data_IF_957330643268
#
_entry.id   IF_957330643268
#
_cell.length_a   1.000
_cell.length_b   1.000
_cell.length_c   1.000
_cell.angle_alpha   90.00
_cell.angle_beta   90.00
_cell.angle_gamma   90.00
#
_symmetry.space_group_name_H-M   'P 1'
#
loop_
_entity.id
_entity.type
_entity.pdbx_description
1 polymer ?
#
# COMPACT_ATOMS: atom_id res chain seq x y z
N UNK A 1 17.36 -3.71 -19.23
CA UNK A 1 17.81 -5.28 -20.07
C UNK A 1 16.08 -5.61 -19.37
N UNK A 2 15.75 -6.13 -21.02
CA UNK A 2 14.03 -6.98 -20.83
C UNK A 2 14.43 -7.79 -19.68
N UNK A 3 14.28 -8.17 -19.29
CA UNK A 3 14.30 -9.54 -17.83
C UNK A 3 13.23 -10.16 -17.97
N UNK A 4 13.54 -11.69 -18.33
CA UNK A 4 12.40 -12.55 -18.66
C UNK A 4 11.49 -12.39 -17.25
N UNK A 5 9.72 -12.77 -17.97
CA UNK A 5 8.92 -12.89 -16.86
C UNK A 5 9.36 -13.59 -15.59
N UNK A 6 9.44 -13.25 -14.35
CA UNK A 6 9.98 -13.95 -12.93
C UNK A 6 9.50 -13.25 -12.03
N UNK A 7 9.99 -13.93 -11.21
CA UNK A 7 9.74 -13.64 -9.29
C UNK A 7 11.32 -14.31 -8.85
N UNK A 8 12.20 -13.41 -8.47
CA UNK A 8 13.27 -13.62 -7.70
C UNK A 8 13.31 -13.07 -6.33
N UNK A 9 13.82 -14.11 -5.31
CA UNK A 9 14.41 -13.79 -4.24
C UNK A 9 15.79 -13.02 -4.08
N UNK A 10 15.93 -11.61 -4.12
CA UNK A 10 17.36 -10.51 -3.79
C UNK A 10 17.25 -10.16 -2.35
N UNK A 11 17.98 -9.55 -2.19
CA UNK A 11 18.13 -8.26 -1.06
C UNK A 11 18.31 -6.41 -1.54
N UNK A 12 17.35 -6.23 -1.92
CA UNK A 12 17.34 -4.47 -2.07
C UNK A 12 17.55 -4.02 -1.13
N UNK A 13 18.85 -2.92 -1.62
CA UNK A 13 19.53 -1.96 -1.58
C UNK A 13 18.84 -0.53 -2.26
N UNK A 14 18.42 0.50 -1.88
CA UNK A 14 18.22 1.57 -2.64
C UNK A 14 18.71 2.46 -2.21
N UNK A 15 18.40 3.29 -1.20
CA UNK A 15 18.80 4.47 -0.13
C UNK A 15 19.67 4.35 1.04
N UNK A 16 20.96 5.00 1.37
CA UNK A 16 21.29 4.10 2.61
C UNK A 16 20.50 4.96 3.63
N UNK A 17 19.77 6.18 3.13
CA UNK A 17 18.87 6.49 4.13
C UNK A 17 17.21 5.13 4.92
N UNK A 18 17.19 4.43 3.29
CA UNK A 18 15.79 3.63 3.55
C UNK A 18 16.38 2.32 3.64
N UNK A 19 17.29 2.22 4.11
CA UNK A 19 18.52 0.97 4.18
C UNK A 19 18.91 0.88 5.54
N UNK A 20 19.15 1.53 6.33
CA UNK A 20 20.32 2.18 7.48
C UNK A 20 19.35 1.98 8.87
N UNK A 21 17.54 2.27 8.70
CA UNK A 21 17.15 2.79 10.12
C UNK A 21 16.25 2.34 10.74
N UNK A 22 16.26 1.00 10.48
CA UNK A 22 15.96 -0.25 11.47
C UNK A 22 16.62 -1.92 11.23
N UNK A 23 17.69 -2.65 11.73
CA UNK A 23 17.83 -3.29 11.55
C UNK A 23 17.09 -4.64 11.12
N UNK A 24 16.35 -4.75 9.73
CA UNK A 24 15.52 -5.16 9.29
C UNK A 24 15.96 -6.58 8.87
N UNK A 25 15.37 -7.35 9.73
CA UNK A 25 15.52 -8.66 9.81
C UNK A 25 16.12 -9.65 8.54
N UNK A 26 16.99 -10.67 8.81
CA UNK A 26 17.73 -11.00 7.53
C UNK A 26 17.40 -11.74 6.41
N UNK A 27 15.86 -11.77 6.29
CA UNK A 27 15.12 -12.02 5.15
C UNK A 27 15.35 -11.43 3.77
N UNK A 28 15.31 -12.51 2.57
CA UNK A 28 14.77 -12.15 1.16
C UNK A 28 13.66 -11.36 0.81
N UNK A 29 14.07 -10.38 -0.04
CA UNK A 29 12.97 -9.82 -0.50
C UNK A 29 12.59 -10.32 -2.38
N UNK A 30 11.08 -9.91 -2.46
CA UNK A 30 11.22 -10.67 -3.69
C UNK A 30 11.14 -9.16 -4.91
N UNK A 31 11.22 -9.84 -6.27
CA UNK A 31 11.21 -8.69 -6.87
C UNK A 31 10.46 -9.63 -8.07
N UNK A 32 9.49 -8.91 -9.01
CA UNK A 32 9.01 -9.58 -9.89
C UNK A 32 9.34 -8.88 -11.13
N UNK A 33 9.58 -9.00 -12.26
CA UNK A 33 10.09 -8.78 -13.54
C UNK A 33 9.42 -9.12 -14.85
N UNK A 34 8.67 -7.98 -15.87
CA UNK A 34 7.89 -8.44 -17.10
C UNK A 34 9.28 -8.55 -18.16
N UNK A 35 8.37 -9.20 -18.92
CA UNK A 35 9.24 -8.85 -20.43
C UNK A 35 9.38 -7.97 -21.30
N UNK A 36 8.02 -6.92 -21.16
CA UNK A 36 7.37 -6.62 -21.95
C UNK A 36 7.52 -4.74 -21.18
N UNK A 37 6.71 -5.01 -19.76
CA UNK A 37 6.80 -3.73 -19.26
C UNK A 37 8.28 -3.31 -18.31
N UNK A 38 8.29 -2.01 -18.06
CA UNK A 38 9.41 -1.49 -18.03
C UNK A 38 9.18 -1.40 -16.43
N UNK A 39 7.83 -1.39 -15.49
CA UNK A 39 7.13 -1.74 -14.59
C UNK A 39 7.85 -2.98 -13.80
N UNK A 40 7.53 -2.96 -12.23
CA UNK A 40 7.99 -4.18 -11.06
C UNK A 40 7.31 -4.34 -10.02
N UNK A 41 6.74 -5.39 -9.85
CA UNK A 41 6.29 -5.55 -8.50
C UNK A 41 7.36 -6.17 -7.53
N UNK A 42 7.41 -5.51 -6.37
CA UNK A 42 8.39 -5.67 -5.20
C UNK A 42 7.44 -5.94 -4.12
N UNK A 43 8.32 -7.25 -3.07
CA UNK A 43 7.46 -6.82 -1.87
C UNK A 43 9.01 -6.66 -1.48
N UNK A 44 9.74 -5.82 -0.30
CA UNK A 44 10.75 -5.44 -0.18
C UNK A 44 10.25 -4.87 1.95
N UNK A 45 11.63 -5.61 2.18
CA UNK A 45 11.64 -5.43 4.16
C UNK A 45 10.97 -3.99 4.52
N UNK A 46 11.58 -2.43 3.42
CA UNK A 46 11.26 -1.71 4.12
C UNK A 46 9.97 -1.26 4.32
N UNK A 47 9.11 -2.06 3.37
CA UNK A 47 7.79 -1.72 3.46
C UNK A 47 6.80 -3.02 4.05
N UNK A 48 7.78 -3.63 4.65
CA UNK A 48 7.58 -4.66 5.97
C UNK A 48 6.90 -6.18 4.73
N UNK A 49 7.18 -6.26 3.44
CA UNK A 49 6.41 -6.86 2.93
C UNK A 49 5.59 -6.34 1.96
N UNK A 50 4.92 -5.09 2.25
CA UNK A 50 3.75 -4.74 1.43
C UNK A 50 3.66 -4.58 -0.12
N UNK A 51 3.33 -5.28 -0.80
CA UNK A 51 3.34 -5.05 -2.33
C UNK A 51 3.79 -4.02 -2.89
N UNK A 52 4.59 -3.75 -3.43
CA UNK A 52 5.11 -2.15 -4.38
C UNK A 52 4.88 -2.27 -5.65
N UNK A 53 3.79 -1.46 -6.33
CA UNK A 53 4.30 -0.93 -8.12
C UNK A 53 4.89 -0.18 -7.99
N UNK A 54 5.98 -0.60 -8.81
CA UNK A 54 7.08 0.30 -9.50
C UNK A 54 7.08 0.84 -10.64
N UNK A 55 7.04 2.14 -11.01
CA UNK A 55 6.86 2.72 -12.38
C UNK A 55 8.60 2.89 -12.85
N UNK A 56 8.35 2.66 -14.46
CA UNK A 56 9.71 2.76 -15.27
C UNK A 56 10.64 3.67 -14.49
N UNK A 57 10.29 4.79 -13.87
CA UNK A 57 11.66 5.93 -13.90
C UNK A 57 11.26 6.15 -11.99
N UNK A 58 10.84 4.44 -11.60
CA UNK A 58 10.97 4.54 -9.89
C UNK A 58 10.76 4.88 -9.05
N UNK A 59 9.19 5.71 -9.67
CA UNK A 59 7.79 6.04 -8.18
C UNK A 59 7.18 4.65 -7.59
N UNK A 60 7.51 4.71 -6.58
CA UNK A 60 6.99 3.40 -5.83
C UNK A 60 5.64 4.14 -5.05
N UNK A 61 4.64 3.11 -5.53
CA UNK A 61 3.29 2.94 -4.38
C UNK A 61 3.14 1.75 -3.87
N UNK A 62 3.18 1.43 -2.47
CA UNK A 62 2.67 0.23 -1.63
C UNK A 62 1.24 0.14 -1.47
N UNK A 63 0.95 -0.37 -1.39
CA UNK A 63 -0.52 -1.22 -1.04
C UNK A 63 -0.91 -1.45 0.41
N UNK A 64 -1.25 -1.02 1.40
CA UNK A 64 -1.89 -1.68 2.61
C UNK A 64 -2.78 -1.91 2.31
N UNK A 65 -3.56 -2.99 2.32
CA UNK A 65 -5.01 -4.21 2.11
C UNK A 65 -5.37 -4.03 3.26
N UNK A 66 -4.43 -4.06 4.46
CA UNK A 66 -5.36 -4.50 6.19
C UNK A 66 -4.81 -3.74 6.89
N UNK A 67 -5.54 -2.99 7.33
CA UNK A 67 -5.78 -1.64 8.72
C UNK A 67 -7.13 -2.18 9.44
N UNK A 68 -7.25 -2.55 10.71
CA UNK A 68 -8.22 -2.63 11.36
C UNK A 68 -8.06 -1.71 12.54
N UNK A 69 -9.46 -0.67 12.54
CA UNK A 69 -8.77 0.06 13.79
C UNK A 69 -10.25 -0.48 14.85
N UNK A 70 -9.09 -0.62 15.89
CA UNK A 70 -10.14 -0.61 16.80
C UNK A 70 -9.80 0.67 17.53
N UNK A 71 -10.75 1.14 18.14
CA UNK A 71 -10.80 2.66 19.33
C UNK A 71 -10.19 3.73 18.88
N UNK A 72 -9.77 3.65 17.56
CA UNK A 72 -9.71 5.39 16.75
C UNK A 72 -9.75 6.78 17.73
N UNK A 73 -11.15 6.45 18.25
CA UNK A 73 -11.71 7.60 18.39
C UNK A 73 -11.66 7.86 20.14
N UNK A 74 -11.02 6.55 20.81
CA UNK A 74 -11.58 6.46 22.42
C UNK A 74 -10.64 7.23 23.21
N UNK A 75 -9.42 7.48 22.94
CA UNK A 75 -8.42 7.68 23.86
C UNK A 75 -7.65 6.60 24.62
N UNK A 76 -6.55 6.85 25.21
CA UNK A 76 -6.27 5.79 26.19
C UNK A 76 -7.26 4.84 26.90
N UNK A 77 -7.68 3.79 26.47
CA UNK A 77 -8.56 2.77 27.32
C UNK A 77 -7.14 2.22 27.83
N UNK A 78 -7.53 2.25 29.35
CA UNK A 78 -6.51 1.18 30.33
C UNK A 78 -6.49 0.36 30.30
N UNK A 79 -7.82 -0.44 29.57
CA UNK A 79 -8.07 -2.35 29.90
C UNK A 79 -6.80 -2.72 28.98
N UNK A 80 -6.22 -3.75 29.26
CA UNK A 80 -5.10 -4.31 29.16
C UNK A 80 -4.79 -5.20 27.79
N UNK A 81 -6.15 -5.26 27.50
CA UNK A 81 -6.66 -6.30 26.13
C UNK A 81 -6.80 -5.33 24.91
N UNK A 82 -6.94 -3.90 25.25
CA UNK A 82 -7.20 -3.31 23.88
C UNK A 82 -5.95 -2.71 23.27
N UNK A 83 -6.48 -2.69 21.87
CA UNK A 83 -5.48 -2.63 21.04
C UNK A 83 -5.04 -0.48 20.99
N UNK A 84 -3.78 -0.23 21.20
CA UNK A 84 -3.14 1.63 20.94
C UNK A 84 -3.43 1.73 19.14
N UNK A 85 -4.22 2.65 18.84
CA UNK A 85 -3.58 3.24 17.87
C UNK A 85 -4.37 2.21 16.64
N UNK A 86 -3.69 2.46 15.21
CA UNK A 86 -3.45 1.83 14.03
C UNK A 86 -3.47 0.03 14.16
N UNK A 87 -3.70 -0.91 13.87
CA UNK A 87 -3.67 -2.34 13.98
C UNK A 87 -3.22 -2.41 12.66
N UNK A 88 -1.93 -3.04 12.31
CA UNK A 88 -1.66 -3.16 10.92
C UNK A 88 0.06 -3.75 11.08
N UNK A 89 0.02 -4.42 9.77
CA UNK A 89 1.90 -5.12 9.40
C UNK A 89 2.71 -3.93 9.58
N UNK A 90 2.37 -2.75 9.08
CA UNK A 90 3.40 -1.42 9.47
C UNK A 90 3.86 -1.25 10.43
N UNK A 91 3.06 -1.76 11.82
CA UNK A 91 3.75 -1.53 13.21
C UNK A 91 4.82 -2.60 13.46
N UNK A 92 5.35 -4.05 12.61
CA UNK A 92 6.16 -4.41 12.44
C UNK A 92 7.75 -4.32 11.73
N UNK A 93 7.93 -3.33 12.59
CA UNK A 93 9.33 -2.15 11.97
C UNK A 93 10.16 -2.78 11.68
N UNK A 94 10.45 -4.05 12.47
CA UNK A 94 11.55 -5.48 12.17
C UNK A 94 11.23 -6.41 11.61
N UNK A 95 10.34 -6.36 10.98
CA UNK A 95 9.90 -7.65 9.30
C UNK A 95 9.97 -8.82 11.02
N UNK A 96 9.42 -8.98 12.32
CA UNK A 96 9.92 -9.94 12.60
C UNK A 96 8.66 -11.34 12.60
N UNK A 97 7.74 -10.84 12.39
CA UNK A 97 6.17 -11.67 12.16
C UNK A 97 5.53 -11.26 10.60
N UNK A 98 6.43 -10.61 9.63
CA UNK A 98 6.46 -10.68 8.45
C UNK A 98 7.58 -11.66 7.34
N UNK A 99 6.91 -12.31 6.40
CA UNK A 99 7.52 -13.25 5.36
C UNK A 99 6.49 -13.13 4.24
N UNK A 100 7.66 -13.28 3.23
CA UNK A 100 6.89 -13.32 1.74
C UNK A 100 7.69 -14.65 0.91
N UNK A 101 6.98 -15.44 0.54
CA UNK A 101 7.27 -16.48 -0.37
C UNK A 101 6.76 -16.98 -1.96
N UNK A 102 7.73 -17.11 -2.66
CA UNK A 102 7.15 -17.55 -4.56
C UNK A 102 6.97 -19.19 -3.87
N UNK A 103 5.43 -18.79 -4.09
CA UNK A 103 4.81 -19.94 -4.33
C UNK A 103 4.45 -20.81 -5.31
N UNK A 104 4.38 -19.96 -6.56
CA UNK A 104 4.60 -20.55 -8.21
C UNK A 104 5.34 -19.14 -9.13
N UNK A 105 5.65 -20.07 -10.09
CA UNK A 105 6.74 -18.95 -11.17
C UNK A 105 7.22 -19.71 -12.22
N UNK A 106 6.27 -19.47 -13.06
CA UNK A 106 6.25 -19.87 -14.57
C UNK A 106 5.73 -18.90 -15.69
N UNK A 107 5.40 -19.35 -16.83
CA UNK A 107 5.79 -18.14 -17.91
C UNK A 107 4.49 -17.81 -17.79
N UNK A 108 3.36 -18.88 -17.09
CA UNK A 108 1.82 -17.84 -17.33
C UNK A 108 1.26 -17.30 -16.34
N UNK A 109 1.92 -17.46 -15.37
CA UNK A 109 1.89 -16.27 -13.63
C UNK A 109 2.82 -17.00 -12.39
N UNK A 110 3.13 -16.06 -11.64
CA UNK A 110 4.11 -15.81 -10.38
C UNK A 110 2.58 -15.57 -9.31
N UNK A 111 2.73 -16.56 -8.41
CA UNK A 111 1.32 -16.31 -6.93
C UNK A 111 2.91 -16.34 -5.83
N UNK A 112 2.49 -14.89 -5.51
CA UNK A 112 3.66 -14.70 -3.83
C UNK A 112 2.87 -14.67 -2.89
N UNK A 113 2.76 -15.40 -1.70
CA UNK A 113 2.23 -15.16 -0.68
C UNK A 113 2.87 -14.62 0.58
N UNK A 114 2.31 -13.64 0.93
CA UNK A 114 2.81 -12.60 2.21
C UNK A 114 2.40 -12.72 3.29
N UNK A 115 2.71 -13.33 4.33
CA UNK A 115 2.04 -13.71 5.80
C UNK A 115 3.02 -12.61 6.47
N UNK A 116 1.80 -11.84 7.10
CA UNK A 116 1.85 -11.13 8.39
C UNK A 116 1.32 -11.10 9.57
N UNK A 117 1.29 -10.82 10.92
CA UNK A 117 1.06 -10.40 12.09
C UNK A 117 0.78 -9.04 12.35
N UNK A 118 -0.53 -9.02 12.56
CA UNK A 118 -1.12 -6.97 12.61
C UNK A 118 -0.53 -6.89 14.51
N UNK A 119 -0.33 -5.93 14.65
CA UNK A 119 0.34 -5.47 15.89
C UNK A 119 0.03 -4.23 16.17
N UNK A 120 -0.37 -3.34 17.05
CA UNK A 120 -0.75 -2.33 17.76
C UNK A 120 0.55 -1.13 16.98
N UNK A 121 0.27 0.17 18.03
CA UNK A 121 1.77 1.08 18.00
C UNK A 121 2.54 0.54 18.97
N UNK A 122 2.28 -0.43 19.94
CA UNK A 122 2.75 -0.70 21.17
C UNK A 122 3.41 -1.83 20.67
N UNK A 123 3.57 -2.46 19.30
CA UNK A 123 3.97 -3.63 19.08
C UNK A 123 3.81 -5.19 20.17
N UNK A 124 2.38 -4.63 20.33
CA UNK A 124 1.43 -5.82 21.03
C UNK A 124 0.83 -6.79 19.95
N UNK A 125 0.80 -7.94 19.87
CA UNK A 125 -0.42 -8.86 18.72
C UNK A 125 -1.29 -8.28 19.09
N UNK A 126 -2.27 -8.25 18.33
CA UNK A 126 -3.64 -8.54 18.74
C UNK A 126 -3.89 -9.73 18.63
N UNK A 127 -4.26 -10.07 20.15
CA UNK A 127 -4.64 -11.53 20.52
C UNK A 127 -6.54 -11.21 20.58
N UNK A 128 -7.09 -11.27 19.52
CA UNK A 128 -8.59 -11.37 19.98
C UNK A 128 -8.45 -12.92 20.39
N UNK A 129 -9.81 -13.06 21.45
CA UNK A 129 -9.83 -13.54 22.41
C UNK A 129 -10.48 -15.41 21.65
N UNK A 130 -9.14 -15.83 21.26
CA UNK A 130 -9.30 -16.88 20.70
C UNK A 130 -8.16 -17.89 21.52
N UNK A 131 -8.60 -18.78 21.43
CA UNK A 131 -8.18 -20.22 23.05
C UNK A 131 -6.98 -20.17 22.21
N UNK A 132 -6.33 -19.79 20.98
CA UNK A 132 -5.36 -20.15 20.96
C UNK A 132 -3.63 -19.35 20.83
N UNK A 133 -3.89 -18.45 21.67
CA UNK A 133 -3.15 -16.94 21.83
C UNK A 133 -1.94 -17.11 20.39
N UNK A 134 -2.41 -17.38 19.64
CA UNK A 134 -1.70 -16.95 18.09
C UNK A 134 -1.78 -15.30 17.58
N UNK A 135 -2.50 -14.90 18.13
CA UNK A 135 -2.54 -13.35 17.50
C UNK A 135 -3.46 -13.33 16.05
N UNK A 136 -3.65 -12.05 15.22
CA UNK A 136 -4.45 -12.33 14.05
C UNK A 136 -3.04 -12.20 12.79
N UNK A 137 -3.13 -13.67 12.02
CA UNK A 137 -2.53 -13.89 11.29
C UNK A 137 -3.06 -12.69 9.53
N UNK A 138 -2.70 -11.86 9.06
CA UNK A 138 -3.22 -12.35 7.40
C UNK A 138 -2.05 -13.02 6.78
N UNK A 139 -3.08 -13.62 5.43
CA UNK A 139 -2.22 -13.94 4.80
C UNK A 139 -2.66 -13.21 3.34
N UNK A 140 -1.63 -12.96 2.67
CA UNK A 140 -2.48 -12.42 1.22
C UNK A 140 -1.49 -13.05 -0.24
N UNK A 141 -2.80 -13.24 -1.02
CA UNK A 141 -1.47 -14.02 -2.17
C UNK A 141 -2.27 -13.40 -3.62
N UNK A 142 -1.30 -12.87 -3.85
CA UNK A 142 -0.51 -12.01 -5.15
C UNK A 142 -0.16 -12.92 -6.62
N UNK A 143 -1.56 -13.03 -7.49
CA UNK A 143 -1.52 -13.85 -8.82
C UNK A 143 -1.52 -12.64 -9.69
N UNK A 144 -0.07 -12.64 -10.12
CA UNK A 144 0.71 -11.45 -11.43
C UNK A 144 0.47 -12.31 -12.02
N UNK A 145 0.58 -11.64 -13.41
CA UNK A 145 0.36 -12.16 -14.62
C UNK A 145 1.40 -11.26 -15.95
N UNK A 146 1.60 -12.15 -16.94
CA UNK A 146 2.68 -11.50 -17.20
C UNK A 146 2.64 -10.01 -18.22
N UNK A 147 0.99 -9.70 -18.51
CA UNK A 147 0.56 -8.16 -18.88
C UNK A 147 0.80 -7.35 -17.84
N UNK A 148 1.28 -7.65 -16.81
CA UNK A 148 1.43 -6.61 -15.35
C UNK A 148 0.31 -6.38 -14.32
N UNK A 149 -1.16 -7.33 -14.94
CA UNK A 149 -2.37 -7.37 -13.93
C UNK A 149 -1.63 -8.32 -12.69
N UNK A 150 -2.20 -8.22 -11.55
CA UNK A 150 -1.81 -8.63 -10.57
C UNK A 150 -3.27 -8.62 -9.27
N UNK A 151 -4.02 -9.58 -9.51
CA UNK A 151 -4.91 -9.88 -8.76
C UNK A 151 -4.50 -10.50 -6.75
N UNK A 152 -5.00 -9.52 -6.04
CA UNK A 152 -4.44 -9.63 -5.04
C UNK A 152 -5.85 -10.50 -4.03
N UNK A 153 -5.65 -11.69 -2.72
CA UNK A 153 -6.63 -12.34 -2.37
C UNK A 153 -6.10 -12.10 -0.69
N UNK A 154 -7.07 -11.33 -0.13
CA UNK A 154 -6.70 -11.24 1.44
C UNK A 154 -7.41 -12.68 2.33
N UNK A 155 -6.75 -13.28 3.21
CA UNK A 155 -7.00 -14.20 3.95
C UNK A 155 -7.03 -14.16 5.58
N UNK A 156 -7.96 -14.06 6.50
CA UNK A 156 -8.83 -14.36 6.54
C UNK A 156 -9.69 -12.98 5.64
N UNK A 157 -10.96 -12.93 5.13
CA UNK A 157 -11.55 -11.78 4.51
C UNK A 157 -12.34 -11.36 6.01
N UNK A 158 -11.57 -9.78 6.63
CA UNK A 158 -12.32 -9.23 6.95
C UNK A 158 -12.23 -7.56 6.57
N UNK A 159 -13.30 -7.04 6.76
CA UNK A 159 -13.07 -5.24 5.89
C UNK A 159 -11.96 -4.91 7.04
N UNK A 160 -11.71 -4.12 5.95
CA UNK A 160 -10.29 -3.13 6.36
C UNK A 160 -10.33 -1.82 5.56
N UNK A 161 -9.45 -1.14 6.54
CA UNK A 161 -9.01 0.29 5.76
C UNK A 161 -7.93 -0.26 4.18
N UNK A 162 -8.02 0.45 3.86
CA UNK A 162 -7.04 0.43 2.47
C UNK A 162 -6.26 1.66 2.25
N UNK A 163 -5.01 1.62 1.67
CA UNK A 163 -4.37 2.55 1.67
C UNK A 163 -3.60 2.65 0.40
N UNK A 164 -3.21 3.54 -0.58
CA UNK A 164 -2.24 3.67 -1.82
C UNK A 164 -1.06 4.48 -0.88
N UNK A 165 -0.09 4.25 -0.94
CA UNK A 165 1.17 4.43 -0.22
C UNK A 165 2.36 4.61 -1.11
N UNK A 166 2.77 5.89 -1.30
CA UNK A 166 3.77 6.37 -2.30
C UNK A 166 4.85 6.70 -1.23
N UNK A 167 6.62 6.00 -1.95
CA UNK A 167 7.50 5.90 -1.43
C UNK A 167 8.27 7.58 -2.15
N UNK A 168 8.32 8.57 -1.00
CA UNK A 168 9.32 9.50 -1.21
C UNK A 168 10.56 9.33 -1.50
N UNK A 169 11.52 9.35 -2.60
CA UNK A 169 13.13 9.29 -2.16
C UNK A 169 13.50 10.65 -1.63
N UNK A 170 14.89 9.86 -0.92
CA UNK A 170 15.40 11.24 -0.13
C UNK A 170 15.66 12.23 -1.31
N UNK A 171 15.48 13.32 -1.12
CA UNK A 171 15.85 14.32 -1.27
C UNK A 171 14.73 15.17 -2.14
N UNK A 172 13.29 14.16 -2.65
CA UNK A 172 12.13 14.89 -3.22
C UNK A 172 11.07 15.11 -1.71
N UNK A 173 10.05 15.92 -2.92
CA UNK A 173 9.17 15.78 -2.47
C UNK A 173 7.69 15.53 -2.55
N UNK A 174 6.63 14.98 -2.26
CA UNK A 174 5.46 14.36 -2.59
C UNK A 174 4.84 14.49 -3.72
N UNK A 175 4.99 16.13 -4.19
CA UNK A 175 4.47 16.45 -5.05
C UNK A 175 5.77 16.23 -6.70
N UNK A 176 6.64 16.22 -6.17
CA UNK A 176 7.27 15.62 -7.15
C UNK A 176 7.68 13.49 -7.63
N UNK A 177 6.56 13.00 -7.11
CA UNK A 177 6.06 11.67 -6.98
C UNK A 177 4.50 11.41 -7.34
N UNK A 178 3.91 12.56 -7.08
CA UNK A 178 1.84 11.90 -7.28
C UNK A 178 1.78 13.79 -7.56
N UNK A 179 1.23 13.84 -8.92
CA UNK A 179 -0.04 15.15 -9.11
C UNK A 179 -0.68 15.77 -8.39
N UNK A 180 -0.98 17.13 -8.01
CA UNK A 180 -1.91 17.71 -7.31
C UNK A 180 -3.39 16.90 -7.96
N UNK A 181 -3.54 16.97 -9.10
CA UNK A 181 -4.93 16.21 -9.56
C UNK A 181 -4.92 14.59 -9.23
N UNK A 182 -4.54 14.27 -8.17
CA UNK A 182 -4.10 13.03 -7.57
C UNK A 182 -4.66 11.75 -8.14
N UNK A 183 -6.20 11.60 -8.52
CA UNK A 183 -6.35 10.08 -8.91
C UNK A 183 -7.57 10.51 -9.99
N UNK A 184 -7.88 9.98 -10.48
CA UNK A 184 -9.17 9.21 -11.31
C UNK A 184 -10.08 8.28 -10.95
N UNK A 185 -11.06 8.55 -10.13
CA UNK A 185 -12.15 7.22 -10.01
C UNK A 185 -13.11 7.25 -11.12
N UNK A 186 -13.28 5.78 -11.43
CA UNK A 186 -14.60 5.68 -12.82
C UNK A 186 -15.41 4.58 -12.23
N UNK A 187 -16.32 4.40 -12.72
CA UNK A 187 -17.10 3.17 -12.70
C UNK A 187 -17.63 2.38 -13.45
N UNK A 188 -18.04 0.95 -13.45
CA UNK A 188 -18.77 0.21 -14.61
C UNK A 188 -19.31 0.66 -15.87
N UNK A 189 -19.87 2.39 -15.84
CA UNK A 189 -20.85 2.60 -16.77
C UNK A 189 -19.57 3.58 -17.68
N UNK A 190 -18.38 4.08 -17.22
CA UNK A 190 -17.46 4.50 -17.80
C UNK A 190 -17.76 5.77 -17.48
N UNK A 191 -18.84 6.11 -16.54
CA UNK A 191 -18.12 7.95 -15.62
C UNK A 191 -16.83 7.87 -15.26
N UNK A 192 -15.84 8.66 -15.26
CA UNK A 192 -14.48 8.86 -14.41
C UNK A 192 -15.17 10.49 -14.04
N UNK A 193 -14.22 10.71 -13.33
CA UNK A 193 -14.19 12.08 -12.73
C UNK A 193 -12.73 12.02 -11.95
N UNK A 194 -11.51 12.99 -11.77
CA UNK A 194 -10.30 13.39 -11.28
C UNK A 194 -10.74 14.27 -10.36
N UNK A 195 -9.55 14.61 -9.51
CA UNK A 195 -9.63 14.83 -7.74
C UNK A 195 -8.65 15.59 -7.55
N UNK A 196 -8.36 16.74 -7.58
CA UNK A 196 -7.13 17.80 -7.17
C UNK A 196 -7.51 18.15 -5.69
N UNK A 197 -6.30 18.18 -4.64
CA UNK A 197 -5.71 18.42 -3.81
C UNK A 197 -5.11 19.80 -4.11
N UNK A 198 -5.22 20.46 -5.21
CA UNK A 198 -4.95 21.73 -5.15
C UNK A 198 -5.56 22.81 -4.11
N UNK A 199 -6.73 22.78 -3.60
CA UNK A 199 -8.12 23.40 -2.77
C UNK A 199 -7.97 22.89 -1.79
N UNK A 200 -7.40 21.79 -1.25
CA UNK A 200 -7.35 20.97 -0.34
C UNK A 200 -8.26 19.76 -0.23
N UNK A 201 -8.56 18.67 0.87
CA UNK A 201 -9.47 18.07 0.30
C UNK A 201 -10.38 17.49 -0.13
N UNK A 202 -10.70 16.72 -1.79
CA UNK A 202 -11.66 16.63 -1.95
C UNK A 202 -12.90 15.65 -1.33
N UNK A 203 -13.49 16.29 -2.02
CA UNK A 203 -15.10 14.92 -2.13
C UNK A 203 -15.15 14.16 -3.47
N UNK A 204 -15.23 12.63 -2.76
CA UNK A 204 -15.39 11.98 -3.50
C UNK A 204 -16.86 11.50 -3.82
N UNK A 205 -17.50 11.95 -4.76
CA UNK A 205 -19.15 12.19 -5.21
C UNK A 205 -19.23 11.81 -6.31
N UNK A 206 -18.38 10.65 -6.88
CA UNK A 206 -18.43 9.91 -8.10
C UNK A 206 -19.41 8.28 -7.92
N UNK A 207 -20.19 8.41 -7.96
CA UNK A 207 -21.60 7.18 -7.71
C UNK A 207 -20.83 5.84 -8.06
N UNK A 208 -21.03 5.11 -7.43
CA UNK A 208 -20.52 3.20 -8.10
C UNK A 208 -19.44 3.56 -8.47
N UNK A 209 -18.35 4.16 -8.24
CA UNK A 209 -17.02 4.19 -8.01
C UNK A 209 -16.09 2.79 -7.77
N UNK A 210 -15.13 2.35 -9.20
CA UNK A 210 -14.76 0.63 -8.88
C UNK A 210 -13.12 0.60 -9.15
N UNK A 211 -13.24 1.95 -9.88
CA UNK A 211 -11.64 2.02 -10.50
C UNK A 211 -11.18 3.41 -9.81
N UNK A 212 -9.81 2.57 -9.48
CA UNK A 212 -9.10 4.29 -9.56
C UNK A 212 -7.83 4.48 -10.07
N UNK A 213 -7.44 5.17 -10.47
CA UNK A 213 -6.02 5.62 -11.12
C UNK A 213 -5.43 6.83 -10.93
N UNK A 214 -4.01 6.40 -9.92
CA UNK A 214 -3.36 7.13 -9.24
C UNK A 214 -2.16 7.89 -10.15
N UNK A 215 -2.19 9.29 -10.03
CA UNK A 215 -1.89 9.88 -11.07
C UNK A 215 -0.16 10.33 -10.50
N UNK A 216 0.72 9.79 -10.37
CA UNK A 216 2.13 9.37 -10.44
C UNK A 216 2.61 10.39 -11.39
N UNK A 217 3.74 10.78 -10.81
CA UNK A 217 4.59 11.43 -12.00
C UNK A 217 5.44 10.63 -12.78
N UNK A 218 4.65 10.30 -13.97
CA UNK A 218 5.41 8.99 -14.07
C UNK A 218 4.62 8.47 -15.60
N UNK A 219 5.06 7.94 -16.68
CA UNK A 219 4.33 7.12 -17.93
C UNK A 219 3.37 6.34 -17.24
N UNK A 220 4.00 5.12 -16.61
CA UNK A 220 2.85 4.53 -16.26
C UNK A 220 2.27 4.48 -14.45
N UNK A 221 1.18 4.52 -14.56
CA UNK A 221 0.68 5.12 -13.37
C UNK A 221 -0.23 3.89 -12.67
N UNK A 222 -0.25 3.47 -11.47
CA UNK A 222 -0.74 2.53 -10.59
C UNK A 222 -2.52 2.61 -10.96
N UNK A 223 -3.36 1.60 -11.21
CA UNK A 223 -4.51 1.62 -10.92
C UNK A 223 -5.02 0.48 -10.23
N UNK A 224 -6.10 0.60 -9.54
CA UNK A 224 -6.97 -0.51 -8.86
C UNK A 224 -8.55 -0.36 -8.96
N UNK A 225 -8.36 -1.73 -8.95
CA UNK A 225 -10.31 -2.14 -9.66
C UNK A 225 -10.71 -3.08 -8.19
N UNK A 226 -11.67 -3.04 -8.00
CA UNK A 226 -12.40 -3.15 -6.81
C UNK A 226 -13.45 -4.12 -7.12
N UNK A 227 -14.49 -4.32 -5.89
CA UNK A 227 -15.54 -4.94 -6.25
C UNK A 227 -16.59 -3.87 -6.20
N UNK A 228 -17.79 -3.92 -6.82
CA UNK A 228 -18.80 -3.33 -6.73
C UNK A 228 -19.55 -2.95 -5.37
N UNK A 229 -19.87 -2.19 -4.82
CA UNK A 229 -20.35 -2.34 -3.40
C UNK A 229 -19.33 -1.26 -2.18
N UNK A 230 -18.47 -1.26 -2.54
CA UNK A 230 -17.42 -0.52 -1.63
C UNK A 230 -17.47 0.72 -2.11
N UNK A 231 -17.48 1.94 -0.82
CA UNK A 231 -17.09 3.00 -1.14
C UNK A 231 -15.96 3.41 -0.92
N UNK A 232 -15.40 4.94 -1.73
CA UNK A 232 -13.95 5.56 -1.50
C UNK A 232 -14.21 6.91 -0.59
N UNK A 233 -13.12 6.82 0.10
CA UNK A 233 -13.28 8.39 1.08
C UNK A 233 -11.90 8.56 1.32
N UNK A 234 -11.63 10.60 1.20
CA UNK A 234 -10.50 10.95 1.15
C UNK A 234 -10.33 10.69 3.01
N UNK A 235 -9.07 10.08 3.63
CA UNK A 235 -9.32 10.34 4.89
C UNK A 235 -8.23 12.00 5.34
N UNK A 236 -9.33 12.76 5.80
CA UNK A 236 -8.42 13.86 5.96
C UNK A 236 -8.29 14.27 7.50
N UNK A 237 -8.34 13.24 8.32
CA UNK A 237 -8.47 13.44 10.14
C UNK A 237 -7.05 14.43 10.50
N UNK A 238 -7.23 14.91 11.43
CA UNK A 238 -6.17 15.51 12.19
C UNK A 238 -5.49 14.52 12.57
N UNK A 239 -3.91 14.58 11.93
CA UNK A 239 -3.15 13.63 12.30
C UNK A 239 -2.44 13.36 13.69
N UNK A 240 -2.41 12.54 14.46
CA UNK A 240 -2.36 12.12 15.51
C UNK A 240 -1.01 10.87 15.47
N UNK A 241 0.41 11.41 15.88
CA UNK A 241 1.68 10.93 16.15
C UNK A 241 1.69 9.32 16.15
N UNK A 242 0.76 9.07 17.61
CA UNK A 242 0.42 8.49 18.42
C UNK A 242 -0.52 7.00 17.86
N UNK A 243 -1.12 7.29 16.70
CA UNK A 243 -1.82 6.75 16.43
C UNK A 243 -1.68 5.57 15.24
N UNK A 244 0.03 5.84 14.71
CA UNK A 244 0.54 4.82 13.72
C UNK A 244 2.00 4.90 14.17
N UNK A 245 2.67 3.89 12.96
CA UNK A 245 4.44 3.98 13.04
C UNK A 245 4.42 4.87 11.57
N UNK A 246 3.43 4.63 10.79
CA UNK A 246 3.05 5.25 9.49
C UNK A 246 2.82 6.79 9.68
N UNK A 247 3.41 7.83 9.29
CA UNK A 247 3.66 8.90 9.63
C UNK A 247 2.25 9.53 9.03
N UNK A 248 0.87 9.71 9.71
CA UNK A 248 -0.07 10.31 9.02
C UNK A 248 -0.25 11.75 8.49
N UNK A 249 0.93 12.17 9.33
CA UNK A 249 0.78 13.86 8.78
C UNK A 249 1.70 13.80 7.42
N UNK A 250 2.14 13.30 6.88
CA UNK A 250 2.51 12.47 5.88
C UNK A 250 1.85 12.24 4.50
N UNK A 251 0.51 12.52 5.08
CA UNK A 251 -0.80 12.30 4.20
C UNK A 251 -0.65 13.41 2.88
N UNK A 252 -0.75 12.77 2.15
CA UNK A 252 -1.00 13.60 0.39
C UNK A 252 -2.18 14.29 0.59
N UNK A 253 -2.04 16.13 0.43
CA UNK A 253 -1.21 17.02 0.11
C UNK A 253 -0.36 17.76 1.97
N UNK A 254 -0.56 16.78 2.71
CA UNK A 254 -0.20 17.70 4.02
C UNK A 254 0.82 17.94 4.32
N UNK A 255 1.62 17.19 4.27
CA UNK A 255 3.29 17.23 4.41
C UNK A 255 4.20 17.10 2.72
N UNK A 256 4.02 18.73 2.19
CA UNK A 256 5.32 18.88 1.29
C UNK A 256 6.30 19.24 1.70
N UNK A 257 6.88 18.28 2.77
CA UNK A 257 8.41 19.05 3.24
C UNK A 257 9.37 17.56 2.48
N UNK A 258 10.46 18.48 2.51
CA UNK A 258 11.58 17.62 1.38
C UNK A 258 11.78 15.76 2.21
N UNK A 259 11.59 14.90 1.62
CA UNK A 259 12.03 12.94 2.15
C UNK A 259 13.47 13.60 2.61
N UNK A 260 14.26 12.78 3.51
CA UNK A 260 15.28 12.68 3.92
C UNK A 260 15.34 11.02 4.03
N UNK A 261 14.42 10.14 3.67
CA UNK A 261 14.50 8.69 3.31
C UNK A 261 14.27 8.37 4.61
N UNK A 262 13.78 8.49 5.58
CA UNK A 262 14.04 7.69 6.90
C UNK A 262 12.42 7.54 7.19
N UNK A 263 12.18 5.99 7.60
CA UNK A 263 11.27 5.64 7.55
C UNK A 263 10.47 5.94 8.72
N UNK A 264 9.07 5.67 8.82
CA UNK A 264 7.87 5.75 9.86
C UNK A 264 7.82 6.75 11.16
N UNK A 265 9.29 6.91 12.13
CA UNK A 265 9.78 7.18 12.81
C UNK A 265 9.99 9.18 13.02
N UNK A 266 9.80 9.58 11.85
CA UNK A 266 10.59 10.89 12.12
C UNK A 266 9.34 11.62 11.48
N UNK A 267 8.19 12.38 12.46
CA UNK A 267 6.80 13.08 12.19
C UNK A 267 6.96 14.29 11.51
N UNK A 268 8.40 15.11 11.02
CA UNK A 268 8.73 16.40 10.61
C UNK A 268 9.05 15.72 9.12
N UNK A 269 9.02 14.69 8.75
CA UNK A 269 9.92 14.47 7.23
C UNK A 269 8.59 13.53 6.34
N UNK A 270 8.34 13.69 5.51
CA UNK A 270 8.03 13.03 4.27
C UNK A 270 8.83 11.80 3.48
N UNK A 271 9.36 11.00 4.43
CA UNK A 271 9.72 9.63 3.67
C UNK A 271 8.77 8.80 3.02
N UNK A 272 7.71 8.86 3.06
CA UNK A 272 6.24 8.76 2.49
C UNK A 272 5.22 9.25 2.54
N UNK A 273 4.33 9.52 1.93
CA UNK A 273 2.80 9.93 1.87
C UNK A 273 1.68 8.94 1.11
N UNK A 274 0.62 9.34 1.58
CA UNK A 274 -0.24 8.11 1.40
C UNK A 274 -1.56 9.22 0.98
N UNK A 275 -2.04 8.78 -0.21
CA UNK A 275 -3.80 8.96 -0.35
C UNK A 275 -4.51 7.65 0.14
N UNK A 276 -5.16 8.12 0.65
CA UNK A 276 -6.54 7.03 1.72
C UNK A 276 -7.44 7.41 1.70
N UNK A 277 -8.06 6.24 1.47
CA UNK A 277 -9.66 5.87 1.34
C UNK A 277 -10.04 4.32 1.70
N UNK A 278 -10.90 4.42 2.22
CA UNK A 278 -11.96 3.03 3.06
C UNK A 278 -12.39 2.09 1.79
N UNK A 279 -12.12 1.20 1.36
CA UNK A 279 -12.48 0.23 0.98
C UNK A 279 -13.06 -0.72 2.19
N UNK A 280 -14.38 -0.92 2.45
CA UNK A 280 -15.06 -1.54 3.26
C UNK A 280 -15.03 -3.30 2.55
N UNK A 281 -14.50 -3.51 1.23
CA UNK A 281 -14.77 -4.72 0.59
C UNK A 281 -13.45 -5.44 0.30
N UNK A 282 -12.31 -5.25 1.02
CA UNK A 282 -10.56 -4.78 1.25
C UNK A 282 -10.51 -6.88 1.07
N UNK A 283 -11.04 -7.87 0.51
CA UNK A 283 -11.02 -9.32 0.46
C UNK A 283 -9.90 -9.63 -0.85
N UNK A 284 -10.46 -8.53 -2.00
CA UNK A 284 -9.98 -8.99 -3.23
C UNK A 284 -9.45 -7.56 -4.13
N UNK A 285 -8.39 -7.23 -4.85
CA UNK A 285 -8.70 -6.45 -6.11
C UNK A 285 -7.50 -6.54 -6.96
N UNK A 286 -7.78 -6.42 -8.27
CA UNK A 286 -7.03 -6.27 -9.68
C UNK A 286 -6.29 -4.93 -9.02
N UNK A 287 -5.15 -5.14 -9.72
CA UNK A 287 -4.52 -3.23 -9.92
C UNK A 287 -3.07 -4.30 -10.43
N UNK A 288 -2.60 -2.80 -10.81
CA UNK A 288 -0.92 -2.88 -11.85
C UNK A 288 -0.66 -1.55 -12.24
N UNK A 289 -0.13 -1.49 -13.42
CA UNK A 289 0.04 -0.25 -14.00
C UNK A 289 0.34 -0.11 -15.45
N UNK A 290 -0.62 1.01 -15.64
CA UNK A 290 -0.69 1.39 -17.09
C UNK A 290 -0.48 2.75 -17.71
N UNK A 291 0.26 2.30 -19.04
CA UNK A 291 0.31 3.95 -19.51
C UNK A 291 -1.15 4.25 -20.54
N UNK A 292 -2.23 3.83 -20.14
CA UNK A 292 -3.03 3.51 -21.44
C UNK A 292 -4.11 4.89 -20.76
N UNK A 293 -5.26 5.30 -21.29
CA UNK A 293 -6.44 6.18 -20.79
C UNK A 293 -7.20 5.46 -19.95
N UNK A 294 -7.77 5.82 -19.19
CA UNK A 294 -7.96 5.54 -17.88
C UNK A 294 -9.52 4.78 -18.19
N UNK A 295 -10.30 5.09 -19.15
CA UNK A 295 -11.56 4.23 -20.13
C UNK A 295 -11.36 3.03 -20.58
N UNK A 296 -9.89 2.66 -20.64
CA UNK A 296 -9.41 0.73 -21.09
C UNK A 296 -9.42 0.45 -19.92
N UNK A 297 -9.52 0.97 -18.72
CA UNK A 297 -9.67 -0.10 -17.59
C UNK A 297 -11.10 -0.35 -17.14
N UNK A 298 -12.16 0.25 -17.91
CA UNK A 298 -13.51 -0.39 -17.78
C UNK A 298 -13.37 -1.99 -18.34
N UNK A 299 -12.70 -2.36 -19.09
CA UNK A 299 -12.37 -3.66 -20.12
C UNK A 299 -11.79 -4.41 -19.42
N UNK A 300 -11.00 -3.99 -18.28
CA UNK A 300 -10.35 -5.02 -17.60
C UNK A 300 -10.96 -5.64 -16.28
N UNK A 301 -11.98 -4.36 -15.65
CA UNK A 301 -12.68 -4.73 -14.70
C UNK A 301 -14.08 -5.80 -14.67
#
# INVERSE_FOLDING_TARGET
PSGRFGANYTRLKFYPEWDAIWPIGDYMDVVVQFDELPTKVMFWRGTRYSACQVSENGKWMADQSRETGSNWFLGEDSRENIPTGCVEHMSDVQCRSSRVAIIENNDARILVNWRYLQMDVKFRQIDLPNETGFGEWGNEYYYIYPDGVTVRKVLPGMGGWQETIFLNEPGTRPEDNVELEACTLMNMKGESKSYSWEDGYPIFDLEEAVIQLTHFQSEYKPFMIFREGGSFAVFNLEVRPEYSHFPWWNHWPVAQTISDGRSANAPDRASHSSLSWGDPGGEAALYGMTNQEPTSLVDLA
#
